data_IF_813084222320
#
_entry.id   IF_813084222320
#
_cell.length_a   1.000
_cell.length_b   1.000
_cell.length_c   1.000
_cell.angle_alpha   90.00
_cell.angle_beta   90.00
_cell.angle_gamma   90.00
#
_symmetry.space_group_name_H-M   'P 1'
#
loop_
_entity.id
_entity.type
_entity.pdbx_description
1 polymer ?
#
# COMPACT_ATOMS: atom_id res chain seq x y z
N UNK A 1 5.09 14.76 -10.58
CA UNK A 1 4.04 13.53 -10.12
C UNK A 1 3.15 12.86 -11.40
N UNK A 2 1.90 13.66 -10.95
CA UNK A 2 0.98 13.47 -12.50
C UNK A 2 1.32 13.12 -13.76
N UNK A 3 1.73 14.46 -14.08
CA UNK A 3 2.57 14.33 -15.68
C UNK A 3 3.19 13.11 -15.91
N UNK A 4 4.13 12.55 -15.36
CA UNK A 4 4.85 11.63 -15.55
C UNK A 4 4.16 10.50 -15.70
N UNK A 5 3.44 10.16 -14.42
CA UNK A 5 2.04 9.30 -14.58
C UNK A 5 1.42 9.25 -15.96
N UNK A 6 0.71 10.19 -16.39
CA UNK A 6 0.27 10.66 -17.65
C UNK A 6 1.55 10.02 -19.17
N UNK A 7 2.21 10.93 -18.98
CA UNK A 7 3.69 10.71 -20.17
C UNK A 7 3.45 9.02 -20.48
N UNK A 8 3.77 8.70 -19.04
CA UNK A 8 3.89 6.82 -18.82
C UNK A 8 2.87 5.80 -19.43
N UNK A 9 1.09 6.75 -19.68
CA UNK A 9 0.08 5.93 -19.80
C UNK A 9 -0.43 4.78 -18.75
N UNK A 10 0.16 5.60 -17.40
CA UNK A 10 0.05 4.52 -16.00
C UNK A 10 -1.54 5.23 -15.51
N UNK A 11 -2.18 6.57 -16.01
CA UNK A 11 -2.32 7.27 -15.22
C UNK A 11 -4.38 6.83 -14.77
N UNK A 12 -4.33 5.68 -16.11
CA UNK A 12 -5.96 5.24 -16.14
C UNK A 12 -5.58 3.71 -15.22
N UNK A 13 -4.70 2.91 -15.10
CA UNK A 13 -4.43 1.67 -14.46
C UNK A 13 -4.59 2.35 -12.76
N UNK A 14 -3.71 3.48 -12.36
CA UNK A 14 -3.66 3.98 -11.22
C UNK A 14 -5.16 4.80 -11.06
N UNK A 15 -5.92 5.69 -11.95
CA UNK A 15 -6.94 5.94 -11.38
C UNK A 15 -8.14 4.67 -10.95
N UNK A 16 -8.02 3.79 -12.10
CA UNK A 16 -9.23 2.90 -11.95
C UNK A 16 -8.69 1.61 -11.29
N UNK A 17 -7.91 1.30 -10.45
CA UNK A 17 -7.84 -0.25 -9.81
C UNK A 17 -7.02 0.75 -8.46
N UNK A 18 -6.08 1.91 -8.48
CA UNK A 18 -5.77 2.42 -7.17
C UNK A 18 -4.13 1.62 -6.74
N UNK A 19 -3.42 1.78 -6.06
CA UNK A 19 -2.05 1.27 -5.57
C UNK A 19 -3.01 -0.42 -5.27
N UNK A 20 -1.96 -1.38 -5.71
CA UNK A 20 -1.91 -2.70 -5.67
C UNK A 20 -3.14 -3.46 -5.45
N UNK A 21 -4.35 -2.59 -6.14
CA UNK A 21 -6.05 -2.75 -6.40
C UNK A 21 -6.92 -2.64 -5.25
N UNK A 22 -6.30 -1.53 -4.75
CA UNK A 22 -7.32 -1.03 -3.50
C UNK A 22 -8.34 -0.68 -4.07
N UNK A 23 -8.71 -0.16 -5.08
CA UNK A 23 -10.09 -0.12 -5.42
C UNK A 23 -10.92 -1.00 -5.56
N UNK A 24 -10.76 -2.56 -5.67
CA UNK A 24 -11.42 -3.85 -5.46
C UNK A 24 -11.37 -4.05 -3.97
N UNK A 25 -12.34 -3.85 -3.27
CA UNK A 25 -12.63 -3.69 -2.04
C UNK A 25 -12.38 -5.44 -1.61
N UNK A 26 -13.08 -6.23 -2.71
CA UNK A 26 -13.04 -7.76 -1.98
C UNK A 26 -12.19 -8.65 -2.53
N UNK A 27 -10.92 -8.03 -2.78
CA UNK A 27 -9.93 -8.72 -3.36
C UNK A 27 -8.85 -8.27 -2.94
N UNK A 28 -7.58 -8.66 -2.13
CA UNK A 28 -6.33 -8.56 -1.80
C UNK A 28 -5.59 -9.14 -3.30
N UNK A 29 -5.30 -8.15 -3.36
CA UNK A 29 -3.82 -8.75 -4.79
C UNK A 29 -3.08 -9.22 -4.15
N UNK A 30 -2.03 -7.86 -3.48
CA UNK A 30 -0.88 -7.95 -2.94
C UNK A 30 -0.67 -7.57 -1.57
N UNK A 31 -0.50 -8.00 -0.15
CA UNK A 31 -0.25 -7.72 0.86
C UNK A 31 0.39 -6.64 0.73
N UNK A 32 1.60 -6.55 0.59
CA UNK A 32 2.38 -5.12 0.66
C UNK A 32 2.28 -4.14 0.08
N UNK A 33 1.06 -4.17 -0.92
CA UNK A 33 0.65 -2.86 -1.05
C UNK A 33 -0.29 -2.15 -0.54
N UNK A 34 -1.04 -3.11 0.07
CA UNK A 34 -2.38 -2.72 1.07
C UNK A 34 -1.70 -1.90 2.09
N UNK A 35 -0.77 -2.75 2.60
CA UNK A 35 0.07 -2.11 3.69
C UNK A 35 1.00 -0.54 3.39
N UNK A 36 1.78 -0.36 2.08
CA UNK A 36 2.20 0.97 1.71
C UNK A 36 0.71 1.89 1.79
N UNK A 37 -0.24 1.04 1.37
CA UNK A 37 -1.48 2.10 1.22
C UNK A 37 -1.71 2.67 2.73
N UNK A 38 -2.01 1.73 3.67
CA UNK A 38 -2.45 2.10 5.24
C UNK A 38 -0.99 2.82 5.52
N UNK A 39 0.12 2.94 5.14
CA UNK A 39 1.08 3.83 5.69
C UNK A 39 0.69 5.59 5.25
N UNK A 40 0.02 5.80 4.51
CA UNK A 40 -0.48 6.83 3.77
C UNK A 40 -1.84 7.02 4.36
N UNK A 41 -2.90 6.47 4.06
CA UNK A 41 -4.42 6.25 4.87
C UNK A 41 -4.71 5.29 5.36
N UNK A 42 -4.93 5.25 6.86
CA UNK A 42 -5.09 4.41 7.41
C UNK A 42 -6.34 3.28 6.54
N UNK A 43 -6.09 1.67 7.00
CA UNK A 43 -6.91 0.51 6.56
C UNK A 43 -7.14 -0.31 7.31
N UNK A 44 -8.33 -0.94 7.40
CA UNK A 44 -8.42 -2.72 7.76
C UNK A 44 -8.08 -3.48 7.74
N UNK A 45 -6.44 -3.56 6.36
CA UNK A 45 -5.95 -4.76 5.89
C UNK A 45 -4.77 -4.38 6.93
N UNK A 46 -3.60 -2.95 6.99
CA UNK A 46 -2.80 -2.65 7.64
C UNK A 46 -3.23 -2.77 9.54
N UNK A 47 -3.99 -2.10 9.65
CA UNK A 47 -5.22 -2.22 11.16
C UNK A 47 -4.71 -3.78 11.21
N UNK A 48 -4.69 -4.93 10.52
CA UNK A 48 -4.93 -6.74 10.81
C UNK A 48 -3.29 -6.82 11.10
N UNK A 49 -2.37 -6.21 10.39
CA UNK A 49 -1.08 -6.39 9.94
C UNK A 49 -0.61 -5.73 11.26
N UNK A 50 -0.51 -4.59 12.04
CA UNK A 50 -0.03 -3.84 12.90
C UNK A 50 -0.52 -5.04 13.91
N UNK A 51 -1.84 -4.83 13.98
CA UNK A 51 -2.14 -6.02 15.89
C UNK A 51 -1.09 -7.12 15.46
N UNK A 52 -1.07 -8.15 13.99
CA UNK A 52 -0.41 -9.02 14.42
C UNK A 52 0.89 -9.11 14.30
N UNK A 53 1.71 -8.11 14.82
CA UNK A 53 3.28 -7.46 15.10
C UNK A 53 2.98 -6.97 15.84
N UNK A 54 2.20 -6.46 16.78
CA UNK A 54 2.04 -5.64 17.98
C UNK A 54 2.71 -6.43 19.00
N UNK A 55 2.80 -7.86 18.75
CA UNK A 55 3.84 -8.59 19.98
C UNK A 55 4.84 -9.42 18.89
N UNK A 56 5.28 -8.55 18.01
CA UNK A 56 6.70 -9.26 17.68
C UNK A 56 7.36 -8.40 18.26
N UNK A 57 8.88 -8.55 18.87
CA UNK A 57 10.06 -7.90 19.16
C UNK A 57 9.90 -6.82 17.91
N UNK A 58 10.10 -5.44 17.69
CA UNK A 58 10.43 -4.55 16.59
C UNK A 58 11.57 -4.68 15.86
N UNK A 59 11.20 -5.77 14.52
CA UNK A 59 12.33 -6.35 13.53
C UNK A 59 12.39 -4.77 12.62
N UNK A 60 12.82 -3.39 12.67
CA UNK A 60 13.21 -2.38 11.83
C UNK A 60 11.96 -2.64 10.42
N UNK A 61 11.57 -2.89 9.67
CA UNK A 61 11.04 -2.92 8.85
C UNK A 61 11.20 -1.61 8.15
N UNK A 62 10.74 -0.45 8.90
CA UNK A 62 11.25 1.03 8.21
C UNK A 62 12.90 1.41 8.30
N UNK A 63 13.77 1.03 9.11
CA UNK A 63 15.36 1.21 9.03
C UNK A 63 15.53 1.11 7.31
N UNK A 64 14.99 -0.03 6.79
CA UNK A 64 15.48 -0.90 5.48
C UNK A 64 14.94 0.74 4.42
N UNK A 65 14.00 1.64 4.46
CA UNK A 65 13.44 2.25 3.61
C UNK A 65 13.61 3.79 3.92
N UNK A 66 14.74 3.60 4.23
CA UNK A 66 15.37 4.97 4.03
C UNK A 66 15.46 5.23 2.62
N UNK A 67 14.60 6.10 1.94
CA UNK A 67 15.09 7.21 0.90
C UNK A 67 16.35 7.26 0.81
#
# INVERSE_FOLDING_TARGET
>A
ERALLGDRGMLSALSQRGIGGISEPDRVRCLHTWYAAHLVVPNGIGDIVDSLFIDASPRPIIAALRL
#
